data_IF_916933005313
#
_entry.id   IF_916933005313
#
_cell.length_a   1.000
_cell.length_b   1.000
_cell.length_c   1.000
_cell.angle_alpha   90.00
_cell.angle_beta   90.00
_cell.angle_gamma   90.00
#
_symmetry.space_group_name_H-M   'P 1'
#
loop_
_entity.id
_entity.type
_entity.pdbx_description
1 polymer ?
#
# COMPACT_ATOMS: atom_id res chain seq x y z
N UNK A 1 -0.02 -2.97 -4.45
CA UNK A 1 -1.30 -2.55 -4.48
C UNK A 1 -1.80 -3.57 -5.05
N UNK A 2 -3.31 -3.41 -4.82
CA UNK A 2 -4.41 -4.76 -5.59
C UNK A 2 -4.77 -4.36 -6.43
N UNK A 3 -4.62 -5.43 -7.86
CA UNK A 3 -5.33 -4.93 -9.10
C UNK A 3 -7.08 -4.08 -9.11
N UNK A 4 -7.60 -5.50 -8.44
CA UNK A 4 -9.46 -5.10 -8.54
C UNK A 4 -9.68 -3.84 -7.48
N UNK A 5 -8.97 -3.53 -6.57
CA UNK A 5 -9.26 -2.14 -5.57
C UNK A 5 -8.50 -0.87 -6.26
N UNK A 6 -6.93 -0.84 -7.35
CA UNK A 6 -6.66 0.14 -7.54
C UNK A 6 -8.02 0.30 -8.93
N UNK A 7 -8.50 -0.52 -10.02
CA UNK A 7 -9.04 -0.34 -10.62
C UNK A 7 -10.22 -0.01 -10.13
N UNK A 8 -11.05 -0.38 -9.15
CA UNK A 8 -12.98 0.04 -9.03
C UNK A 8 -13.16 -0.33 -7.76
N UNK A 9 -12.82 -0.31 -6.83
CA UNK A 9 -13.00 -0.57 -5.02
C UNK A 9 -12.96 1.23 -4.76
N UNK A 10 -14.10 1.00 -4.13
CA UNK A 10 -14.32 2.35 -3.17
C UNK A 10 -13.84 2.11 -1.90
N UNK A 11 -13.75 1.05 -1.22
CA UNK A 11 -13.38 0.71 -0.07
C UNK A 11 -12.02 1.18 0.64
N UNK A 12 -11.00 1.45 -0.59
CA UNK A 12 -9.86 1.67 0.06
C UNK A 12 -9.33 2.87 -0.64
N UNK A 13 -7.96 3.28 -0.80
CA UNK A 13 -7.12 4.49 -1.25
C UNK A 13 -6.11 3.92 -2.47
N UNK A 14 -6.45 2.45 -3.05
CA UNK A 14 -5.67 1.95 -3.72
C UNK A 14 -5.14 2.56 -4.99
N UNK A 15 -6.93 2.96 -5.57
CA UNK A 15 -7.12 3.37 -7.18
C UNK A 15 -6.29 5.10 -7.21
N UNK A 16 -6.32 6.08 -6.04
CA UNK A 16 -5.97 7.08 -5.85
C UNK A 16 -4.80 6.96 -5.54
N UNK A 17 -4.02 6.19 -4.84
CA UNK A 17 -2.64 6.34 -4.62
C UNK A 17 -1.76 5.74 -6.03
N UNK A 18 -2.42 5.10 -7.06
CA UNK A 18 -2.12 4.60 -8.15
C UNK A 18 -2.24 5.81 -9.40
N UNK A 19 -3.83 6.44 -9.60
CA UNK A 19 -3.78 7.92 -10.04
C UNK A 19 -3.00 8.78 -9.78
N UNK A 20 -2.58 9.21 -8.32
CA UNK A 20 -2.18 10.04 -7.78
C UNK A 20 -0.17 10.21 -8.36
N UNK A 21 0.22 9.01 -7.96
CA UNK A 21 1.46 8.59 -8.27
C UNK A 21 1.72 8.31 -9.62
N UNK A 22 0.54 8.06 -10.53
CA UNK A 22 1.46 8.32 -11.93
C UNK A 22 1.30 10.00 -12.63
N UNK A 23 0.30 10.25 -12.05
CA UNK A 23 0.38 11.85 -11.94
C UNK A 23 1.26 12.67 -12.11
N UNK A 24 1.87 12.21 -10.90
CA UNK A 24 3.08 13.13 -9.84
C UNK A 24 4.37 12.97 -10.94
N UNK A 25 4.19 11.51 -11.17
CA UNK A 25 5.32 11.27 -12.07
C UNK A 25 5.76 11.74 -13.61
N UNK A 26 4.65 12.11 -13.80
CA UNK A 26 4.10 12.70 -15.30
C UNK A 26 5.10 13.65 -15.19
N UNK A 27 4.09 14.55 -14.29
CA UNK A 27 4.71 16.13 -13.81
C UNK A 27 5.80 16.29 -13.56
N UNK A 28 6.87 15.16 -12.77
CA UNK A 28 8.25 15.52 -12.36
C UNK A 28 8.97 14.99 -13.73
N UNK A 29 8.25 14.02 -14.98
CA UNK A 29 9.25 13.74 -15.95
C UNK A 29 9.71 12.36 -16.05
N UNK A 30 9.87 12.17 -14.89
CA UNK A 30 10.71 10.69 -14.78
C UNK A 30 10.24 10.04 -13.45
N UNK A 31 10.28 8.71 -13.69
CA UNK A 31 9.52 7.79 -12.06
C UNK A 31 9.46 6.68 -12.49
N UNK A 32 9.06 5.35 -11.37
CA UNK A 32 8.93 4.48 -12.23
C UNK A 32 8.22 4.02 -10.96
N UNK A 33 6.90 3.21 -11.57
CA UNK A 33 5.87 2.55 -10.48
C UNK A 33 6.32 0.80 -10.57
N UNK A 34 6.54 0.22 -9.31
CA UNK A 34 6.96 -1.23 -9.33
C UNK A 34 5.37 -1.71 -8.89
N UNK A 35 4.38 -2.29 -10.03
CA UNK A 35 3.13 -2.65 -9.62
C UNK A 35 3.25 -4.57 -8.97
N UNK A 36 3.13 -4.42 -7.81
CA UNK A 36 3.00 -6.14 -7.39
C UNK A 36 2.03 -6.52 -6.92
N UNK A 37 1.79 -7.78 -7.88
CA UNK A 37 0.05 -8.68 -7.21
C UNK A 37 -0.05 -9.06 -5.76
N UNK A 38 0.28 -8.19 -4.74
CA UNK A 38 -0.02 -8.68 -3.65
C UNK A 38 -1.50 -8.22 -3.24
N UNK A 39 -2.10 -9.04 -3.57
CA UNK A 39 -3.81 -8.80 -3.58
C UNK A 39 -4.10 -8.49 -1.50
N UNK A 40 -5.08 -7.70 -0.89
CA UNK A 40 -4.80 -7.91 0.14
C UNK A 40 -4.06 -7.75 1.09
N UNK A 41 -2.27 -7.67 0.84
CA UNK A 41 -1.38 -7.31 1.55
C UNK A 41 -0.86 -8.45 1.86
N UNK A 42 -1.19 -9.30 0.57
CA UNK A 42 -0.21 -10.90 0.57
C UNK A 42 -1.18 -11.44 0.85
N UNK A 43 -2.75 -11.72 1.32
CA UNK A 43 -3.34 -12.56 1.57
C UNK A 43 -4.55 -13.21 0.59
N UNK A 44 -3.77 -12.45 -0.38
CA UNK A 44 -4.88 -12.97 -1.43
C UNK A 44 -6.29 -12.61 -1.43
N UNK A 45 -6.93 -12.67 -2.82
CA UNK A 45 -8.50 -11.72 -2.89
C UNK A 45 -9.35 -12.50 -2.16
N UNK A 46 -9.26 -13.73 -2.33
CA UNK A 46 -10.49 -14.74 -1.63
C UNK A 46 -10.47 -14.01 -0.10
N UNK A 47 -9.61 -14.23 0.69
CA UNK A 47 -9.39 -13.99 2.06
C UNK A 47 -9.39 -12.35 2.07
N UNK A 48 -9.19 -11.83 1.60
CA UNK A 48 -9.11 -10.43 1.19
C UNK A 48 -11.18 -9.97 1.49
N UNK A 49 -11.87 -10.55 0.82
CA UNK A 49 -13.52 -10.53 0.32
C UNK A 49 -13.72 -10.92 1.67
N UNK A 50 -13.17 -12.26 2.40
CA UNK A 50 -13.67 -12.93 3.71
C UNK A 50 -13.56 -11.53 5.06
N UNK A 51 -12.09 -11.06 4.87
CA UNK A 51 -11.94 -10.12 5.72
C UNK A 51 -12.81 -8.63 5.40
N UNK A 52 -13.51 -8.23 4.04
CA UNK A 52 -14.30 -7.08 4.01
C UNK A 52 -15.69 -7.62 4.64
N UNK A 53 -16.10 -9.11 5.17
CA UNK A 53 -16.85 -9.85 4.85
C UNK A 53 -17.34 -9.51 6.82
N UNK A 54 -15.87 -10.03 7.62
CA UNK A 54 -15.64 -9.87 8.75
C UNK A 54 -15.99 -8.17 9.11
N UNK A 55 -15.35 -7.24 8.52
CA UNK A 55 -15.87 -5.35 8.50
C UNK A 55 -16.74 -5.50 8.53
N UNK A 56 -17.72 -5.81 8.10
CA UNK A 56 -19.27 -5.68 7.83
C UNK A 56 -19.96 -6.12 8.97
N UNK A 57 -18.88 -7.24 9.43
CA UNK A 57 -19.80 -7.74 10.84
C UNK A 57 -19.15 -6.68 12.52
N UNK A 58 -18.38 -5.70 12.04
CA UNK A 58 -18.03 -4.72 12.72
C UNK A 58 -16.36 -5.03 13.32
N UNK A 59 -15.54 -5.52 12.69
CA UNK A 59 -13.90 -6.00 12.93
C UNK A 59 -13.65 -4.81 12.01
N UNK A 60 -12.42 -4.34 12.15
CA UNK A 60 -11.42 -3.66 11.76
C UNK A 60 -10.42 -4.53 10.27
N UNK A 61 -9.81 -3.96 10.21
CA UNK A 61 -8.87 -4.68 8.97
C UNK A 61 -7.67 -5.24 9.57
N UNK A 62 -7.06 -5.01 10.93
CA UNK A 62 -6.12 -5.38 11.83
C UNK A 62 -7.01 -7.16 12.15
N UNK A 63 -8.18 -6.60 12.82
CA UNK A 63 -8.88 -7.85 13.39
C UNK A 63 -9.24 -8.85 12.24
N UNK A 64 -10.00 -8.72 11.25
CA UNK A 64 -10.50 -9.23 10.33
C UNK A 64 -9.05 -10.36 9.51
N UNK A 65 -7.61 -9.59 9.72
CA UNK A 65 -6.57 -10.47 9.08
C UNK A 65 -6.41 -11.67 9.85
N UNK A 66 -6.71 -10.87 11.39
CA UNK A 66 -5.88 -12.01 12.50
C UNK A 66 -7.13 -13.12 12.31
N UNK A 67 -8.09 -12.89 12.68
CA UNK A 67 -9.13 -13.83 12.78
C UNK A 67 -9.09 -14.90 11.98
N UNK A 68 -8.60 -14.20 10.64
CA UNK A 68 -8.51 -15.44 9.20
C UNK A 68 -7.04 -16.09 9.32
N UNK A 69 -6.43 -15.86 10.21
CA UNK A 69 -4.84 -16.52 10.56
C UNK A 69 -3.76 -15.74 10.28
N UNK A 70 -4.01 -14.40 9.68
CA UNK A 70 -2.64 -13.89 8.82
C UNK A 70 -2.24 -12.79 9.79
N UNK A 71 -0.98 -12.14 10.01
CA UNK A 71 -0.45 -10.90 9.90
C UNK A 71 -1.32 -9.84 9.53
N UNK A 72 -1.02 -8.42 10.13
CA UNK A 72 -1.52 -7.28 9.71
C UNK A 72 -1.17 -6.77 8.15
N UNK A 73 -0.11 -7.23 7.59
CA UNK A 73 0.97 -6.97 6.58
C UNK A 73 1.80 -8.39 5.93
N UNK A 74 1.33 -9.03 5.42
CA UNK A 74 1.97 -10.13 4.73
C UNK A 74 2.95 -9.91 3.52
N UNK A 75 3.15 -9.09 3.00
CA UNK A 75 3.61 -8.26 2.14
C UNK A 75 5.54 -8.13 1.85
N UNK A 76 6.00 -8.81 1.04
CA UNK A 76 7.21 -9.04 0.68
C UNK A 76 7.44 -8.08 -0.23
N UNK A 77 8.69 -7.43 0.08
CA UNK A 77 9.09 -5.86 -0.69
C UNK A 77 10.84 -6.38 -1.28
N UNK A 78 11.64 -7.29 -1.10
CA UNK A 78 12.51 -7.98 -1.77
C UNK A 78 12.37 -7.90 -3.59
N UNK A 79 11.50 -8.58 -4.09
CA UNK A 79 11.61 -8.02 -5.55
C UNK A 79 11.48 -6.69 -5.98
N UNK A 80 10.87 -5.80 -5.03
CA UNK A 80 10.86 -4.14 -5.46
C UNK A 80 12.80 -4.24 -5.47
N UNK A 81 13.63 -4.63 -4.14
CA UNK A 81 15.03 -4.46 -4.47
C UNK A 81 15.59 -4.79 -5.29
N UNK A 82 15.03 -6.04 -5.93
CA UNK A 82 15.72 -7.04 -7.19
C UNK A 82 15.57 -6.38 -8.36
N UNK A 83 14.33 -5.58 -8.72
CA UNK A 83 14.16 -4.72 -9.60
C UNK A 83 14.51 -3.23 -9.89
N UNK A 84 14.57 -2.78 -8.38
CA UNK A 84 15.67 -1.50 -8.59
C UNK A 84 16.78 -1.63 -8.83
N UNK A 85 17.86 -2.91 -8.42
CA UNK A 85 18.93 -3.14 -8.95
C UNK A 85 19.12 -3.31 -10.11
N UNK A 86 18.46 -4.40 -10.98
CA UNK A 86 18.36 -4.20 -12.09
C UNK A 86 18.14 -3.40 -12.93
N UNK A 87 17.52 -2.32 -12.87
CA UNK A 87 17.25 -0.84 -13.30
C UNK A 87 18.65 -0.21 -12.81
N UNK A 88 19.61 -0.34 -11.84
CA UNK A 88 20.52 0.42 -11.64
C UNK A 88 19.83 1.97 -11.13
N UNK A 89 18.39 1.44 -10.23
CA UNK A 89 18.63 2.67 -9.33
C UNK A 89 18.69 2.88 -8.07
N UNK A 90 19.64 3.26 -7.68
CA UNK A 90 20.50 3.86 -6.68
C UNK A 90 19.71 4.18 -5.50
N UNK A 91 19.06 5.37 -5.76
CA UNK A 91 18.49 5.74 -5.00
C UNK A 91 16.93 6.70 -5.42
N UNK A 92 15.95 6.73 -4.24
CA UNK A 92 14.65 7.13 -4.84
C UNK A 92 14.15 8.43 -3.96
N UNK A 93 12.94 8.92 -4.49
CA UNK A 93 12.06 9.82 -3.39
C UNK A 93 11.01 8.58 -3.54
N UNK A 94 10.56 8.14 -2.47
CA UNK A 94 9.46 7.26 -2.43
C UNK A 94 8.29 7.70 -1.77
N UNK A 95 7.02 7.51 -2.98
CA UNK A 95 5.39 7.75 -2.63
C UNK A 95 5.13 6.70 -1.74
N UNK A 96 4.72 7.25 -0.55
CA UNK A 96 4.15 5.98 0.62
C UNK A 96 4.03 7.24 1.45
N UNK A 97 2.94 6.71 2.37
CA UNK A 97 2.43 7.07 3.42
C UNK A 97 2.66 6.08 4.58
N UNK A 98 3.52 4.96 4.21
CA UNK A 98 3.78 3.64 5.59
C UNK A 98 5.10 3.75 5.67
N UNK A 99 5.43 4.52 6.92
CA UNK A 99 6.81 3.91 7.80
C UNK A 99 7.73 2.70 7.01
N UNK A 100 6.91 1.81 7.69
CA UNK A 100 7.63 0.22 7.63
C UNK A 100 7.46 -0.25 6.28
N UNK A 101 7.48 0.45 4.77
CA UNK A 101 7.80 0.38 3.54
C UNK A 101 8.44 1.22 3.42
N UNK A 102 9.61 2.28 4.02
CA UNK A 102 10.75 3.48 4.12
C UNK A 102 11.83 1.77 4.58
N UNK A 103 11.56 1.56 5.90
CA UNK A 103 12.26 0.55 6.71
C UNK A 103 12.86 -0.48 5.64
N UNK A 104 11.90 -0.93 5.17
CA UNK A 104 11.94 -2.39 4.78
C UNK A 104 12.72 -2.24 3.85
N UNK A 105 12.68 -1.52 2.83
CA UNK A 105 13.36 -0.95 1.58
C UNK A 105 14.83 -0.51 1.88
N UNK A 106 14.96 0.08 2.57
CA UNK A 106 16.13 0.73 2.92
C UNK A 106 17.26 -0.28 3.59
N UNK A 107 16.95 -1.11 4.63
CA UNK A 107 17.18 -2.57 4.89
C UNK A 107 17.57 -3.48 3.72
N UNK A 108 16.69 -3.77 2.46
CA UNK A 108 17.35 -3.85 1.26
C UNK A 108 18.43 -3.40 0.60
N UNK A 109 18.87 -2.15 0.92
CA UNK A 109 19.95 -1.23 -0.01
C UNK A 109 19.91 -0.10 -0.95
N UNK A 110 18.15 -0.24 -0.91
CA UNK A 110 17.63 1.37 -1.65
C UNK A 110 17.93 2.49 -0.39
N UNK A 111 18.34 3.48 -1.49
CA UNK A 111 18.13 4.67 -0.72
C UNK A 111 17.24 5.49 -0.93
N UNK A 112 16.55 6.05 0.45
CA UNK A 112 15.06 6.77 0.80
C UNK A 112 15.74 8.01 0.44
N UNK A 113 15.58 8.78 -0.42
CA UNK A 113 16.77 10.22 -0.38
C UNK A 113 15.11 11.38 0.40
N UNK A 114 14.19 10.92 -0.16
CA UNK A 114 12.89 11.39 0.82
C UNK A 114 11.11 10.76 0.68
N UNK A 115 10.68 10.83 1.64
CA UNK A 115 9.38 10.32 1.65
C UNK A 115 8.69 11.39 0.61
N UNK A 116 7.71 11.12 -0.09
CA UNK A 116 6.88 11.77 -0.69
C UNK A 116 5.29 11.49 -0.31
N UNK A 117 4.48 11.91 0.49
CA UNK A 117 3.31 12.29 0.98
C UNK A 117 2.22 11.56 -0.34
N UNK A 118 1.33 10.52 -0.04
CA UNK A 118 0.04 10.49 -1.01
C UNK A 118 -1.14 10.68 -0.21
N UNK A 119 -1.95 11.63 -0.61
CA UNK A 119 -3.02 12.02 0.80
C UNK A 119 -4.12 11.46 -0.46
N UNK A 120 -4.94 10.90 0.16
CA UNK A 120 -6.13 10.66 -0.24
C UNK A 120 -7.38 11.44 0.36
N UNK A 121 -8.66 12.11 0.03
CA UNK A 121 -9.33 12.46 0.49
C UNK A 121 -9.97 11.20 0.80
N UNK A 122 -10.69 11.60 2.15
CA UNK A 122 -11.89 10.19 2.50
C UNK A 122 -13.01 10.19 1.42
N UNK A 123 -13.69 9.38 1.27
CA UNK A 123 -15.16 9.33 1.43
C UNK A 123 -16.08 8.06 2.17
N UNK A 124 -17.13 8.19 2.14
CA UNK A 124 -18.17 7.68 2.81
C UNK A 124 -18.09 6.25 3.38
N UNK A 125 -17.34 5.48 2.10
CA UNK A 125 -16.65 4.24 1.84
C UNK A 125 -15.35 4.05 2.29
N UNK A 126 -14.41 4.50 2.21
CA UNK A 126 -13.12 4.53 2.82
C UNK A 126 -12.28 4.93 4.13
N UNK A 127 -13.25 5.93 5.03
CA UNK A 127 -13.72 6.64 6.18
C UNK A 127 -12.95 5.87 6.99
N UNK A 128 -13.51 4.64 7.22
CA UNK A 128 -12.98 3.97 8.24
C UNK A 128 -11.81 3.04 8.30
N UNK A 129 -11.61 2.87 6.94
CA UNK A 129 -10.66 1.94 6.22
C UNK A 129 -9.23 3.19 6.36
N UNK A 130 -9.12 4.35 6.00
CA UNK A 130 -8.01 5.34 6.45
C UNK A 130 -7.79 5.62 8.07
N UNK A 131 -8.97 5.53 8.60
CA UNK A 131 -8.84 5.66 10.16
C UNK A 131 -7.87 4.26 10.75
N UNK A 132 -8.33 3.62 10.07
CA UNK A 132 -6.99 1.96 11.21
C UNK A 132 -6.03 2.57 10.61
N UNK A 133 -5.90 2.56 9.00
CA UNK A 133 -4.53 3.05 8.48
C UNK A 133 -3.58 3.80 9.45
N UNK A 134 -4.14 5.32 9.74
CA UNK A 134 -3.64 5.78 10.64
C UNK A 134 -3.14 5.87 11.98
N UNK A 135 -4.15 5.36 12.90
CA UNK A 135 -4.16 4.64 14.08
C UNK A 135 -3.71 3.30 14.40
N UNK A 136 -3.80 2.67 13.84
CA UNK A 136 -3.52 1.32 14.20
C UNK A 136 -2.25 0.41 13.02
N UNK A 137 -1.66 1.52 12.02
CA UNK A 137 -0.58 0.58 11.04
C UNK A 137 -0.27 1.81 11.33
N UNK A 138 0.29 2.91 11.73
CA UNK A 138 0.95 4.30 11.42
C UNK A 138 1.51 5.04 10.43
N UNK A 139 -0.09 4.72 9.78
CA UNK A 139 0.77 5.66 8.25
C UNK A 139 0.65 7.29 8.86
N UNK A 140 1.31 7.74 8.25
CA UNK A 140 1.60 9.38 8.14
C UNK A 140 0.74 10.03 7.28
N UNK A 141 -0.47 10.62 7.78
CA UNK A 141 -1.51 10.90 7.00
C UNK A 141 -1.85 12.51 7.16
#
# INVERSE_FOLDING_TARGET
>A
MCIRDSLFSLRCDCRFQLTESLQQIAKNGSGAIFYLQQEGRGIGLSNKIRAYKLQDEGLDTVEANHQLGFHEDERNYEIVASMAKHLQIKSVDLMTNNPKKIDALGKMGLTINKRVPILSKSNDYNKKYLSTKAKKLGHLM
#
